data_IF_647911795998
#
_entry.id   IF_647911795998
#
_cell.length_a   1.000
_cell.length_b   1.000
_cell.length_c   1.000
_cell.angle_alpha   90.00
_cell.angle_beta   90.00
_cell.angle_gamma   90.00
#
_symmetry.space_group_name_H-M   'P 1'
#
loop_
_entity.id
_entity.type
_entity.pdbx_description
1 polymer ?
#
# COMPACT_ATOMS: atom_id res chain seq x y z
N UNK A 1 -47.55 -54.56 -15.29
CA UNK A 1 -46.62 -54.62 -16.28
C UNK A 1 -46.59 -53.22 -17.11
N UNK A 2 -47.59 -52.44 -17.49
CA UNK A 2 -47.67 -51.49 -18.29
C UNK A 2 -47.23 -50.49 -17.40
N UNK A 3 -47.67 -49.85 -16.46
CA UNK A 3 -47.07 -48.72 -15.45
C UNK A 3 -45.49 -48.86 -14.51
N UNK A 4 -45.13 -50.24 -14.82
CA UNK A 4 -43.77 -50.44 -14.36
C UNK A 4 -43.10 -50.15 -16.01
N UNK A 5 -43.09 -50.15 -17.17
CA UNK A 5 -42.48 -49.94 -18.17
C UNK A 5 -42.80 -48.62 -18.74
N UNK A 6 -43.65 -47.77 -18.19
CA UNK A 6 -43.89 -46.03 -18.27
C UNK A 6 -43.17 -45.48 -17.52
N UNK A 7 -42.91 -45.69 -15.94
CA UNK A 7 -42.27 -45.47 -14.98
C UNK A 7 -40.50 -45.62 -15.34
N UNK A 8 -40.40 -46.78 -15.40
CA UNK A 8 -39.23 -47.24 -15.79
C UNK A 8 -38.30 -46.37 -17.04
N UNK A 9 -39.22 -46.53 -17.90
CA UNK A 9 -38.91 -46.13 -19.81
C UNK A 9 -39.15 -44.15 -18.80
N UNK A 10 -39.37 -43.76 -18.46
CA UNK A 10 -39.86 -42.20 -18.10
C UNK A 10 -38.36 -42.08 -17.28
N UNK A 11 -38.27 -42.56 -15.99
CA UNK A 11 -36.53 -42.02 -15.44
C UNK A 11 -35.84 -42.62 -16.68
N UNK A 12 -35.25 -43.30 -17.07
CA UNK A 12 -34.86 -44.21 -17.96
C UNK A 12 -34.19 -44.13 -19.52
N UNK A 13 -35.56 -43.93 -20.09
CA UNK A 13 -35.73 -44.11 -21.69
C UNK A 13 -35.30 -43.37 -22.59
N UNK A 14 -33.91 -43.05 -21.59
CA UNK A 14 -33.28 -41.94 -23.18
C UNK A 14 -31.83 -42.24 -22.47
N UNK A 15 -31.78 -43.99 -23.11
CA UNK A 15 -31.22 -44.47 -23.88
C UNK A 15 -30.39 -43.89 -24.89
N UNK A 16 -30.18 -42.36 -25.06
CA UNK A 16 -29.75 -41.49 -25.73
C UNK A 16 -28.50 -39.82 -25.78
N UNK A 17 -27.94 -40.49 -24.64
CA UNK A 17 -26.30 -39.93 -24.37
C UNK A 17 -25.72 -40.63 -24.35
N UNK A 18 -24.45 -40.37 -24.90
CA UNK A 18 -23.43 -41.29 -25.50
C UNK A 18 -23.67 -42.29 -26.26
N UNK A 19 -23.44 -41.60 -27.85
CA UNK A 19 -22.83 -42.40 -29.31
C UNK A 19 -21.22 -42.33 -28.57
N UNK A 20 -20.92 -43.20 -28.80
CA UNK A 20 -19.51 -43.79 -28.63
C UNK A 20 -18.77 -42.27 -29.60
N UNK A 21 -18.39 -41.37 -29.87
CA UNK A 21 -17.12 -40.83 -30.16
C UNK A 21 -16.16 -41.25 -29.83
N UNK A 22 -15.81 -42.40 -30.39
CA UNK A 22 -14.39 -42.78 -30.27
C UNK A 22 -13.33 -41.71 -30.90
N UNK A 23 -13.35 -40.62 -30.59
CA UNK A 23 -12.02 -39.85 -30.71
C UNK A 23 -10.64 -40.43 -29.44
N UNK A 24 -10.17 -41.06 -30.53
CA UNK A 24 -8.54 -41.63 -29.74
C UNK A 24 -7.51 -40.51 -30.41
N UNK A 25 -7.68 -40.09 -29.37
CA UNK A 25 -5.97 -38.94 -28.64
C UNK A 25 -5.56 -39.97 -27.98
N UNK A 26 -4.62 -40.92 -28.63
CA UNK A 26 -3.76 -42.00 -28.15
C UNK A 26 -3.82 -41.70 -27.29
N UNK A 27 -4.16 -42.89 -25.56
CA UNK A 27 -4.02 -42.95 -24.49
C UNK A 27 -2.56 -43.56 -24.66
N UNK A 28 -2.32 -44.13 -25.29
CA UNK A 28 -1.32 -44.81 -24.95
C UNK A 28 0.35 -44.02 -25.49
N UNK A 29 0.29 -43.18 -25.98
CA UNK A 29 1.54 -42.11 -26.11
C UNK A 29 1.62 -41.68 -24.83
N UNK A 30 0.90 -41.40 -24.10
CA UNK A 30 0.98 -40.37 -22.70
C UNK A 30 1.15 -41.06 -21.71
N UNK A 31 0.60 -42.58 -21.56
CA UNK A 31 0.88 -43.12 -20.08
C UNK A 31 2.46 -43.85 -20.70
N UNK A 32 3.30 -43.60 -21.82
CA UNK A 32 4.30 -44.19 -21.57
C UNK A 32 5.00 -42.97 -20.50
N UNK A 33 5.37 -41.55 -21.07
CA UNK A 33 5.76 -40.75 -20.24
C UNK A 33 5.43 -40.78 -18.57
N UNK A 34 4.24 -40.40 -18.35
CA UNK A 34 3.84 -40.44 -16.91
C UNK A 34 4.14 -41.94 -16.27
N UNK A 35 4.62 -43.34 -16.86
CA UNK A 35 5.37 -44.24 -16.48
C UNK A 35 6.60 -44.50 -16.45
N UNK A 36 7.37 -43.66 -17.08
CA UNK A 36 8.84 -42.94 -16.64
C UNK A 36 8.77 -42.38 -15.90
N UNK A 37 7.90 -41.40 -15.56
CA UNK A 37 8.06 -40.24 -14.44
C UNK A 37 7.72 -40.85 -13.25
N UNK A 38 6.75 -41.97 -13.25
CA UNK A 38 6.40 -42.89 -12.07
C UNK A 38 7.30 -43.50 -11.45
N UNK A 39 8.15 -43.77 -12.46
CA UNK A 39 8.96 -45.07 -12.30
C UNK A 39 10.24 -44.29 -11.49
N UNK A 40 10.51 -43.35 -11.66
CA UNK A 40 11.05 -42.06 -11.55
C UNK A 40 11.24 -41.52 -9.75
N UNK A 41 9.86 -41.39 -9.21
CA UNK A 41 9.26 -40.76 -8.26
C UNK A 41 9.28 -42.25 -7.31
N UNK A 42 9.15 -43.07 -7.64
CA UNK A 42 8.85 -44.88 -7.03
C UNK A 42 10.46 -44.94 -6.34
N UNK A 43 11.43 -44.39 -6.76
CA UNK A 43 12.45 -44.76 -6.32
C UNK A 43 13.17 -44.04 -5.32
N UNK A 44 12.52 -43.06 -4.90
CA UNK A 44 13.50 -42.11 -3.59
C UNK A 44 12.12 -41.69 -2.76
N UNK A 45 11.28 -42.53 -2.74
CA UNK A 45 10.81 -42.46 -1.18
C UNK A 45 10.31 -43.98 -0.41
N UNK A 46 11.46 -44.34 0.48
CA UNK A 46 11.29 -45.72 1.25
C UNK A 46 11.11 -45.29 2.75
N UNK A 47 9.57 -45.73 2.89
CA UNK A 47 8.86 -46.10 4.31
C UNK A 47 8.35 -44.63 5.17
N UNK A 48 7.49 -44.35 5.14
CA UNK A 48 6.75 -44.23 6.43
C UNK A 48 5.49 -45.52 6.76
N UNK A 49 5.21 -46.45 8.13
CA UNK A 49 4.58 -47.08 8.27
C UNK A 49 2.96 -46.58 8.67
N UNK A 50 2.41 -47.14 8.05
CA UNK A 50 0.71 -47.26 8.21
C UNK A 50 -0.26 -47.89 8.86
N UNK A 51 -0.23 -48.03 9.90
CA UNK A 51 -0.90 -49.19 10.77
C UNK A 51 -2.23 -49.75 9.63
N UNK A 52 -2.49 -50.82 9.27
CA UNK A 52 -3.64 -51.34 8.49
C UNK A 52 -5.00 -51.26 9.51
N UNK A 53 -5.72 -50.05 9.57
CA UNK A 53 -7.23 -49.97 9.58
C UNK A 53 -7.63 -50.79 8.61
N UNK A 54 -8.74 -51.30 9.10
CA UNK A 54 -9.84 -51.97 8.39
C UNK A 54 -10.37 -51.38 7.46
N UNK A 55 -9.85 -51.43 6.03
CA UNK A 55 -10.75 -50.07 5.18
C UNK A 55 -11.55 -50.88 4.36
N UNK A 56 -12.74 -50.25 5.22
CA UNK A 56 -14.82 -50.52 5.29
C UNK A 56 -14.71 -50.44 3.35
N UNK A 57 -15.43 -51.11 2.69
CA UNK A 57 -15.66 -51.18 1.61
C UNK A 57 -16.54 -50.05 1.40
N UNK A 58 -16.16 -48.82 1.50
CA UNK A 58 -17.40 -47.99 1.41
C UNK A 58 -18.34 -47.90 -0.27
N UNK A 59 -17.22 -48.16 -0.85
CA UNK A 59 -18.23 -48.33 -2.33
C UNK A 59 -19.11 -49.20 -2.76
N UNK A 60 -19.26 -50.91 -1.90
CA UNK A 60 -20.14 -52.02 -2.04
C UNK A 60 -21.49 -51.79 -0.91
N UNK A 61 -22.48 -51.61 -1.71
CA UNK A 61 -23.76 -51.74 -1.00
C UNK A 61 -23.92 -53.26 -0.61
N UNK A 62 -24.03 -53.71 1.10
CA UNK A 62 -24.60 -55.28 1.02
C UNK A 62 -25.86 -55.28 0.59
N UNK A 63 -25.73 -56.37 -0.27
CA UNK A 63 -27.26 -56.84 -0.71
C UNK A 63 -27.66 -58.02 0.89
N UNK A 64 -27.95 -56.75 1.30
CA UNK A 64 -28.79 -57.49 2.90
C UNK A 64 -30.22 -58.35 2.60
N UNK A 65 -30.59 -58.46 1.38
CA UNK A 65 -31.69 -58.98 0.98
C UNK A 65 -31.76 -60.29 1.75
N UNK A 66 -31.00 -61.32 2.11
CA UNK A 66 -31.05 -62.32 3.04
C UNK A 66 -31.75 -62.27 4.58
N UNK A 67 -31.44 -61.10 4.86
CA UNK A 67 -31.21 -61.08 6.68
C UNK A 67 -32.78 -60.63 6.62
N UNK A 68 -33.60 -60.17 5.17
CA UNK A 68 -34.99 -59.82 5.83
C UNK A 68 -35.79 -60.32 6.12
N UNK A 69 -37.02 -59.81 6.90
CA UNK A 69 -38.47 -61.43 6.63
C UNK A 69 -39.64 -60.45 5.51
N UNK A 70 -39.46 -60.15 4.28
CA UNK A 70 -39.72 -60.13 3.16
C UNK A 70 -42.11 -59.94 3.77
N UNK A 71 -41.92 -61.23 4.56
CA UNK A 71 -43.45 -61.19 5.00
C UNK A 71 -44.13 -60.29 5.99
N UNK A 72 -43.25 -59.04 6.54
CA UNK A 72 -43.82 -58.26 7.36
C UNK A 72 -43.97 -57.39 6.75
N UNK A 73 -45.42 -56.45 6.62
CA UNK A 73 -45.38 -55.10 5.91
C UNK A 73 -44.70 -53.94 6.31
N UNK A 74 -44.29 -53.99 7.37
CA UNK A 74 -43.46 -52.68 7.93
C UNK A 74 -42.11 -52.60 7.50
N UNK A 75 -41.57 -53.95 7.86
CA UNK A 75 -39.66 -54.32 6.78
C UNK A 75 -40.20 -54.47 5.17
N UNK A 76 -40.78 -54.54 4.57
CA UNK A 76 -40.91 -55.00 3.14
C UNK A 76 -40.72 -53.17 2.91
N UNK A 77 -42.09 -52.35 3.40
CA UNK A 77 -42.24 -51.42 2.88
C UNK A 77 -41.09 -50.46 3.34
N UNK A 78 -40.09 -50.55 4.37
CA UNK A 78 -38.86 -49.70 4.47
C UNK A 78 -37.61 -50.34 3.86
N UNK A 79 -37.19 -51.33 2.89
CA UNK A 79 -36.34 -52.37 2.01
C UNK A 79 -36.73 -51.53 0.58
N UNK A 80 -38.22 -51.45 0.01
CA UNK A 80 -38.62 -51.04 -0.92
C UNK A 80 -38.47 -49.38 -0.57
N UNK A 81 -38.99 -48.76 0.15
CA UNK A 81 -38.18 -46.86 0.66
C UNK A 81 -36.96 -47.28 0.01
N UNK A 82 -36.39 -47.29 0.67
CA UNK A 82 -34.54 -47.74 0.25
C UNK A 82 -34.41 -47.59 -0.72
N UNK A 83 -34.33 -48.87 -1.51
CA UNK A 83 -34.41 -49.34 -2.77
C UNK A 83 -34.82 -47.69 -4.18
N UNK A 84 -35.79 -47.26 -3.89
CA UNK A 84 -36.25 -46.48 -4.38
C UNK A 84 -35.46 -44.81 -4.28
N UNK A 85 -34.84 -44.96 -2.88
CA UNK A 85 -34.50 -43.58 -2.64
C UNK A 85 -32.91 -43.67 -3.26
N UNK A 86 -32.80 -44.89 -3.44
CA UNK A 86 -31.00 -45.42 -3.93
C UNK A 86 -31.20 -44.69 -4.70
N UNK A 87 -32.43 -44.98 -5.65
CA UNK A 87 -32.31 -44.97 -7.01
C UNK A 87 -32.82 -43.61 -7.68
N UNK A 88 -33.51 -43.22 -6.95
CA UNK A 88 -33.78 -41.24 -6.56
C UNK A 88 -32.07 -40.85 -6.78
N UNK A 89 -31.54 -40.81 -5.63
CA UNK A 89 -30.39 -40.17 -5.41
C UNK A 89 -29.49 -40.49 -6.70
N UNK A 90 -29.51 -41.50 -7.03
CA UNK A 90 -27.92 -41.87 -7.67
C UNK A 90 -28.67 -41.49 -9.11
N UNK A 91 -30.10 -41.23 -9.90
CA UNK A 91 -30.45 -40.59 -10.85
C UNK A 91 -30.19 -38.75 -10.65
N UNK A 92 -30.31 -38.29 -9.54
CA UNK A 92 -30.23 -37.07 -9.23
C UNK A 92 -28.58 -36.74 -9.26
N UNK A 93 -28.04 -37.47 -8.32
CA UNK A 93 -26.65 -37.52 -8.62
C UNK A 93 -26.16 -37.53 -9.95
N UNK A 94 -26.98 -38.37 -11.07
CA UNK A 94 -25.95 -38.27 -12.84
C UNK A 94 -26.46 -36.99 -12.88
N UNK A 95 -27.65 -36.26 -12.94
CA UNK A 95 -28.09 -34.99 -13.53
C UNK A 95 -26.91 -34.02 -13.19
N UNK A 96 -26.35 -34.09 -12.12
CA UNK A 96 -25.63 -33.45 -11.96
C UNK A 96 -24.19 -33.30 -12.20
N UNK A 97 -23.71 -34.40 -12.01
CA UNK A 97 -22.50 -34.93 -12.52
C UNK A 97 -22.75 -35.23 -14.36
N UNK A 98 -23.61 -35.23 -15.04
CA UNK A 98 -23.44 -34.66 -16.38
C UNK A 98 -23.53 -33.38 -17.07
N UNK A 99 -23.80 -32.39 -16.13
CA UNK A 99 -23.84 -30.90 -16.27
C UNK A 99 -22.21 -30.74 -16.32
N UNK A 100 -21.73 -31.20 -15.01
CA UNK A 100 -20.22 -30.95 -15.10
C UNK A 100 -19.85 -31.56 -15.93
N UNK A 101 -19.95 -32.80 -16.59
CA UNK A 101 -19.22 -33.38 -17.55
C UNK A 101 -19.24 -32.85 -18.79
N UNK A 102 -20.36 -32.32 -18.97
CA UNK A 102 -20.33 -31.19 -20.51
C UNK A 102 -19.65 -30.31 -20.36
N UNK A 103 -19.38 -29.55 -19.21
CA UNK A 103 -18.84 -28.40 -18.97
C UNK A 103 -16.94 -28.52 -19.16
N UNK A 104 -16.28 -29.79 -18.54
CA UNK A 104 -15.73 -29.95 -18.72
C UNK A 104 -15.01 -30.93 -20.28
N UNK A 105 -15.62 -31.09 -20.51
CA UNK A 105 -15.54 -31.52 -21.89
C UNK A 105 -15.84 -30.56 -23.03
N UNK A 106 -16.38 -29.68 -22.75
CA UNK A 106 -16.99 -28.39 -23.71
C UNK A 106 -15.31 -27.82 -23.59
N UNK A 107 -14.79 -27.51 -22.25
CA UNK A 107 -13.44 -26.84 -22.11
C UNK A 107 -12.65 -27.09 -22.48
N UNK A 108 -12.26 -28.58 -22.57
CA UNK A 108 -11.48 -29.82 -23.45
C UNK A 108 -11.27 -29.37 -24.91
N UNK A 109 -12.31 -29.35 -25.66
CA UNK A 109 -12.91 -29.12 -26.88
C UNK A 109 -12.19 -27.66 -27.43
N UNK A 110 -12.28 -26.73 -26.56
CA UNK A 110 -12.49 -25.24 -26.65
C UNK A 110 -10.50 -25.27 -26.81
N UNK A 111 -9.76 -25.97 -25.70
CA UNK A 111 -8.22 -26.21 -26.10
C UNK A 111 -7.97 -26.78 -27.75
N UNK A 112 -8.95 -27.96 -28.17
CA UNK A 112 -8.39 -28.56 -29.27
C UNK A 112 -8.85 -27.60 -30.43
N UNK A 113 -9.75 -26.60 -30.63
CA UNK A 113 -9.83 -25.69 -31.32
C UNK A 113 -9.22 -24.40 -30.53
N UNK A 114 -8.38 -24.41 -29.99
CA UNK A 114 -7.51 -23.12 -29.32
C UNK A 114 -6.26 -23.87 -30.32
N UNK A 115 -6.17 -25.41 -30.25
CA UNK A 115 -4.62 -25.87 -30.45
C UNK A 115 -4.53 -25.50 -32.29
N UNK A 116 -5.77 -25.75 -33.00
CA UNK A 116 -6.25 -26.01 -34.05
C UNK A 116 -6.18 -24.16 -35.47
N UNK A 117 -5.95 -23.62 -33.92
CA UNK A 117 -5.72 -21.82 -34.68
C UNK A 117 -5.13 -22.13 -35.68
N UNK A 118 -4.99 -21.17 -36.89
CA UNK A 118 -3.91 -20.99 -37.96
C UNK A 118 -3.37 -19.73 -37.37
N UNK A 119 -1.92 -20.35 -37.57
CA UNK A 119 -0.50 -20.45 -37.20
C UNK A 119 -0.42 -18.03 -36.83
N UNK A 120 -0.71 -17.51 -38.02
CA UNK A 120 -1.55 -16.12 -37.80
C UNK A 120 -2.27 -15.55 -36.68
N UNK A 121 -3.16 -16.18 -36.65
CA UNK A 121 -4.05 -16.00 -35.63
C UNK A 121 -3.90 -16.57 -33.96
N UNK A 122 -3.00 -17.90 -34.35
CA UNK A 122 -2.28 -18.07 -32.69
C UNK A 122 -1.19 -17.48 -32.37
N UNK A 123 -0.49 -16.45 -33.04
CA UNK A 123 0.57 -15.58 -32.85
C UNK A 123 -0.13 -14.65 -32.48
N UNK A 124 -1.60 -14.20 -33.07
CA UNK A 124 -2.09 -12.68 -32.46
C UNK A 124 -2.74 -13.15 -31.38
N UNK A 125 -2.93 -14.11 -30.60
CA UNK A 125 -3.67 -14.38 -29.33
C UNK A 125 -2.71 -14.59 -28.68
N UNK A 126 -1.46 -15.23 -28.96
CA UNK A 126 -0.14 -15.33 -28.25
C UNK A 126 0.31 -13.84 -28.22
N UNK A 127 0.24 -12.89 -28.62
CA UNK A 127 0.72 -11.11 -28.63
C UNK A 127 -0.01 -10.41 -27.65
N UNK A 128 -1.66 -10.55 -27.73
CA UNK A 128 -2.70 -9.99 -26.91
C UNK A 128 -2.39 -10.66 -25.23
N UNK A 129 -2.21 -12.34 -24.99
CA UNK A 129 -2.27 -13.16 -24.32
C UNK A 129 -0.59 -12.30 -23.16
N UNK A 130 0.07 -12.05 -24.03
CA UNK A 130 1.68 -11.71 -23.30
C UNK A 130 1.20 -9.90 -22.93
N UNK A 131 0.39 -9.42 -23.72
CA UNK A 131 0.06 -8.05 -23.41
C UNK A 131 -0.80 -7.75 -22.30
N UNK A 132 -1.94 -8.32 -22.16
CA UNK A 132 -3.10 -9.11 -21.06
C UNK A 132 -2.12 -9.46 -19.72
N UNK A 133 -1.41 -10.03 -19.68
CA UNK A 133 -0.42 -10.40 -18.51
C UNK A 133 0.54 -9.55 -18.23
N UNK A 134 1.18 -8.24 -18.98
CA UNK A 134 2.00 -7.46 -18.62
C UNK A 134 1.01 -6.14 -18.24
N UNK A 135 0.00 -5.73 -18.46
CA UNK A 135 -0.59 -4.71 -18.36
C UNK A 135 -1.28 -5.36 -16.68
N UNK A 136 -2.20 -6.72 -16.27
CA UNK A 136 -2.56 -7.33 -15.36
C UNK A 136 -1.39 -7.10 -14.32
N UNK A 137 0.31 -7.33 -14.60
CA UNK A 137 1.14 -7.35 -13.81
C UNK A 137 1.35 -6.00 -12.93
N UNK A 138 1.29 -4.69 -14.30
CA UNK A 138 1.20 -3.28 -14.04
C UNK A 138 0.34 -3.10 -12.94
N UNK A 139 -0.97 -3.27 -13.21
CA UNK A 139 -2.13 -3.08 -12.37
C UNK A 139 -1.92 -3.61 -11.04
N UNK A 140 -1.35 -4.65 -10.56
CA UNK A 140 -0.64 -5.09 -9.42
C UNK A 140 0.35 -4.20 -9.01
N UNK A 141 1.14 -4.19 -9.58
CA UNK A 141 2.28 -3.62 -8.89
C UNK A 141 1.66 -1.85 -8.08
N UNK A 142 0.95 -1.21 -9.19
CA UNK A 142 0.47 -0.06 -9.14
C UNK A 142 -0.69 -0.03 -7.75
N UNK A 143 -1.62 -0.82 -7.62
CA UNK A 143 -1.98 -1.29 -6.45
C UNK A 143 -1.15 -1.71 -5.35
N UNK A 144 -0.26 -2.82 -5.47
CA UNK A 144 0.78 -3.05 -4.32
C UNK A 144 1.23 -1.66 -3.86
N UNK A 145 1.72 -0.70 -4.71
CA UNK A 145 2.39 0.30 -4.17
C UNK A 145 1.58 1.59 -3.30
N UNK A 146 2.42 1.62 -2.21
CA UNK A 146 2.01 2.64 -1.42
C UNK A 146 2.14 4.30 -1.92
N UNK A 147 0.60 5.01 -1.93
CA UNK A 147 0.83 6.36 -2.57
C UNK A 147 1.83 7.32 -1.15
N UNK A 148 2.75 7.66 -1.85
CA UNK A 148 3.11 9.10 -0.84
C UNK A 148 2.57 10.07 -0.68
N UNK A 149 2.02 10.69 -1.31
CA UNK A 149 0.98 11.44 -0.90
C UNK A 149 -0.28 11.68 -0.70
N UNK A 150 -1.00 12.46 0.37
CA UNK A 150 -2.06 11.72 0.98
C UNK A 150 -3.60 12.39 -0.34
N UNK A 151 -4.35 11.38 -0.09
CA UNK A 151 -5.99 12.35 -1.41
C UNK A 151 -5.87 13.81 -1.17
N UNK A 152 -6.00 14.05 0.15
CA UNK A 152 -6.48 15.39 0.14
C UNK A 152 -5.12 16.26 0.18
N UNK A 153 -4.24 15.93 0.01
CA UNK A 153 -2.87 16.50 -0.50
C UNK A 153 -2.96 16.53 -1.94
N UNK A 154 -3.51 15.68 -2.64
CA UNK A 154 -3.21 15.65 -4.02
C UNK A 154 -3.92 16.82 -4.38
N UNK A 155 -5.34 16.70 -4.31
CA UNK A 155 -6.38 17.32 -4.48
C UNK A 155 -5.73 19.07 -4.01
N UNK A 156 -5.28 19.57 -2.92
CA UNK A 156 -5.04 20.51 -2.75
C UNK A 156 -3.68 21.02 -3.73
N UNK A 157 -2.79 20.05 -4.36
CA UNK A 157 -2.10 20.37 -4.99
C UNK A 157 -2.34 20.75 -6.30
N UNK A 158 -3.51 20.05 -6.79
CA UNK A 158 -4.49 20.33 -8.11
C UNK A 158 -4.58 21.59 -8.31
N UNK A 159 -5.30 22.33 -6.85
CA UNK A 159 -5.95 23.86 -7.01
C UNK A 159 -4.78 24.54 -7.44
N UNK A 160 -3.39 24.42 -7.15
CA UNK A 160 -2.36 24.95 -6.91
C UNK A 160 -1.51 25.03 -8.16
N UNK A 161 -2.07 24.29 -8.86
CA UNK A 161 -1.02 23.57 -10.32
C UNK A 161 -0.36 24.96 -10.89
N UNK A 162 -1.16 25.97 -11.44
CA UNK A 162 -0.67 26.61 -12.46
C UNK A 162 -0.10 27.62 -11.90
N UNK A 163 -0.10 27.68 -10.18
CA UNK A 163 0.46 28.75 -9.92
C UNK A 163 1.52 28.32 -8.57
N UNK A 164 1.79 26.90 -8.65
CA UNK A 164 2.98 26.34 -7.86
C UNK A 164 4.10 26.85 -7.77
N UNK A 165 4.97 27.18 -8.87
CA UNK A 165 5.80 28.21 -8.84
C UNK A 165 5.91 29.31 -8.51
N UNK A 166 5.14 30.29 -8.65
CA UNK A 166 4.48 31.77 -7.83
C UNK A 166 4.41 31.13 -6.57
N UNK A 167 3.84 30.31 -5.90
CA UNK A 167 4.14 30.03 -4.87
C UNK A 167 5.34 29.90 -3.75
N UNK A 168 5.55 29.04 -4.83
CA UNK A 168 7.42 28.44 -4.42
C UNK A 168 8.35 29.75 -4.11
N UNK A 169 8.83 30.78 -4.61
CA UNK A 169 8.91 31.66 -5.06
C UNK A 169 8.73 32.56 -4.08
N UNK A 170 7.69 33.05 -3.72
CA UNK A 170 7.34 33.66 -2.98
C UNK A 170 7.27 32.91 -1.57
N UNK A 171 7.21 32.42 -1.08
CA UNK A 171 7.56 31.83 0.09
C UNK A 171 9.09 31.50 0.32
N UNK A 172 9.59 31.22 -0.82
CA UNK A 172 11.17 31.44 -0.54
C UNK A 172 12.02 33.03 -0.52
N UNK A 173 11.08 33.70 -1.11
CA UNK A 173 11.93 35.54 -1.07
C UNK A 173 11.49 35.41 0.45
N UNK A 174 10.32 35.34 0.80
CA UNK A 174 9.76 35.54 1.92
C UNK A 174 10.79 34.72 2.91
N UNK A 175 11.58 33.90 2.99
CA UNK A 175 12.43 33.07 4.37
C UNK A 175 13.47 33.55 4.03
N UNK A 176 13.92 33.91 2.74
CA UNK A 176 15.25 34.47 2.54
C UNK A 176 14.98 35.85 3.01
N UNK A 177 13.98 37.13 3.00
CA UNK A 177 14.62 37.81 3.38
C UNK A 177 13.98 37.84 4.93
N UNK A 178 13.16 36.64 5.61
CA UNK A 178 13.62 36.67 7.02
C UNK A 178 15.10 36.39 8.20
N UNK A 179 15.78 35.90 6.99
CA UNK A 179 16.90 35.12 7.70
C UNK A 179 17.81 37.09 7.16
N UNK A 180 17.94 37.66 6.11
CA UNK A 180 18.54 38.68 6.05
C UNK A 180 18.11 40.37 6.75
N UNK A 181 16.42 39.96 7.84
CA UNK A 181 16.47 41.14 8.72
C UNK A 181 16.96 39.84 9.84
N UNK A 182 17.18 39.14 10.53
CA UNK A 182 17.73 38.38 11.56
C UNK A 182 19.18 38.94 11.61
N UNK A 183 19.84 38.42 10.26
CA UNK A 183 21.73 39.12 10.59
C UNK A 183 21.40 40.46 10.36
N UNK A 184 21.02 41.33 10.21
CA UNK A 184 20.66 42.72 10.56
C UNK A 184 20.32 42.68 12.02
N UNK A 185 19.52 42.67 12.32
CA UNK A 185 19.33 42.04 14.37
C UNK A 185 19.98 41.86 14.85
N UNK A 186 20.93 40.54 14.45
CA UNK A 186 22.23 40.19 14.95
C UNK A 186 23.31 41.56 15.05
N UNK A 187 23.24 41.92 13.98
CA UNK A 187 24.41 43.03 13.53
C UNK A 187 23.74 44.09 15.00
N UNK A 188 22.75 44.62 14.20
CA UNK A 188 22.37 45.82 15.64
C UNK A 188 22.42 45.74 16.86
N UNK A 189 22.19 44.22 17.28
CA UNK A 189 22.75 44.05 18.87
C UNK A 189 24.08 44.10 18.90
N UNK A 190 24.54 43.45 18.58
CA UNK A 190 26.50 44.16 18.43
C UNK A 190 26.75 45.34 18.37
N UNK A 191 25.90 45.71 17.53
CA UNK A 191 26.77 47.73 18.01
C UNK A 191 26.07 48.05 18.88
N UNK A 192 25.24 47.73 19.55
CA UNK A 192 24.13 48.14 20.44
C UNK A 192 25.16 47.73 21.54
N UNK A 193 25.34 46.76 21.82
CA UNK A 193 26.31 46.05 23.18
C UNK A 193 27.88 47.20 22.97
N UNK A 194 28.34 47.11 21.82
CA UNK A 194 29.59 47.89 21.81
C UNK A 194 29.12 49.41 22.40
N UNK A 195 28.34 49.60 21.69
CA UNK A 195 28.41 50.95 22.29
C UNK A 195 27.61 51.18 23.80
N UNK A 196 27.37 49.98 24.09
CA UNK A 196 26.86 49.92 25.77
C UNK A 196 27.94 49.58 26.60
N UNK A 197 29.07 49.32 26.20
CA UNK A 197 30.18 49.05 26.59
C UNK A 197 31.02 50.35 26.63
N UNK A 198 30.93 50.86 25.82
CA UNK A 198 32.03 52.49 25.73
C UNK A 198 31.32 53.41 26.48
N UNK A 199 29.75 53.25 26.65
CA UNK A 199 28.71 54.06 27.49
C UNK A 199 29.40 54.35 29.11
N UNK A 200 29.52 52.14 28.89
CA UNK A 200 29.69 52.07 30.75
C UNK A 200 31.69 52.67 30.59
N UNK A 201 32.26 52.46 30.31
CA UNK A 201 33.77 52.66 29.94
C UNK A 201 33.84 54.56 30.38
N UNK A 202 33.18 55.11 29.34
CA UNK A 202 33.02 56.44 29.91
C UNK A 202 32.32 57.34 31.17
N UNK A 203 31.22 56.27 31.67
CA UNK A 203 30.98 56.60 33.13
C UNK A 203 31.58 56.06 34.02
N UNK A 204 32.64 54.97 34.27
CA UNK A 204 33.42 55.09 34.59
C UNK A 204 34.65 55.88 34.97
N UNK A 205 35.06 56.17 33.47
CA UNK A 205 35.85 57.43 33.66
C UNK A 205 36.03 58.38 34.20
N UNK A 206 34.39 59.52 34.11
CA UNK A 206 33.63 60.39 35.01
C UNK A 206 34.33 60.32 36.45
N UNK A 207 33.43 58.70 36.81
CA UNK A 207 33.74 58.75 38.46
C UNK A 207 35.18 58.67 38.59
N UNK A 208 35.69 57.99 37.61
CA UNK A 208 37.47 57.82 38.14
C UNK A 208 38.16 59.72 38.32
N UNK A 209 37.55 60.38 37.34
CA UNK A 209 38.00 61.68 36.90
C UNK A 209 37.66 62.64 38.53
N UNK A 210 36.64 62.10 38.92
CA UNK A 210 36.03 63.01 40.05
C UNK A 210 36.96 62.24 41.30
N UNK A 211 37.16 60.94 41.64
CA UNK A 211 38.16 60.34 42.47
C UNK A 211 39.62 61.33 42.28
N UNK A 212 39.98 61.21 41.31
CA UNK A 212 41.22 61.96 40.81
C UNK A 212 41.85 63.23 41.50
N UNK A 213 40.43 64.04 41.31
CA UNK A 213 40.10 65.59 41.83
C UNK A 213 40.38 65.13 43.56
N UNK A 214 39.21 65.04 43.89
CA UNK A 214 39.44 64.39 44.97
C UNK A 214 40.87 64.37 45.78
N UNK A 215 41.47 63.48 45.43
CA UNK A 215 42.94 63.41 45.63
C UNK A 215 43.46 64.31 45.45
N UNK A 216 43.93 64.46 44.42
CA UNK A 216 44.48 66.02 44.16
C UNK A 216 44.20 67.37 44.91
N UNK A 217 43.50 67.23 45.54
CA UNK A 217 42.45 68.62 46.16
C UNK A 217 43.09 68.17 47.66
N UNK A 218 43.31 66.90 48.39
CA UNK A 218 43.57 66.38 49.68
C UNK A 218 45.06 66.54 49.23
N UNK A 219 45.62 66.16 48.42
CA UNK A 219 47.09 66.06 48.33
C UNK A 219 47.73 67.64 48.02
N UNK A 220 46.80 68.86 47.65
CA UNK A 220 47.31 70.16 47.75
C UNK A 220 47.04 70.60 49.17
N UNK A 221 46.48 69.95 49.90
CA UNK A 221 45.56 70.69 51.36
C UNK A 221 46.74 70.48 52.10
N UNK A 222 47.17 68.64 52.14
CA UNK A 222 48.67 68.05 52.67
C UNK A 222 49.86 68.87 52.51
N UNK A 223 50.60 69.33 51.44
CA UNK A 223 51.62 70.18 50.75
C UNK A 223 51.21 71.66 51.94
N UNK A 224 50.14 72.44 51.66
CA UNK A 224 49.74 73.26 52.19
C UNK A 224 50.06 73.48 53.41
N UNK A 225 49.59 72.48 54.37
CA UNK A 225 49.97 72.31 55.82
C UNK A 225 51.48 72.04 55.67
N UNK A 226 51.97 71.22 55.27
CA UNK A 226 53.54 71.36 55.67
C UNK A 226 54.27 72.06 55.62
N UNK A 227 53.71 73.21 54.17
CA UNK A 227 54.63 74.30 54.26
C UNK A 227 54.83 75.51 55.34
N UNK A 228 53.27 75.49 55.65
CA UNK A 228 52.58 75.92 56.74
C UNK A 228 53.21 75.77 58.64
N UNK A 229 53.47 74.47 58.48
CA UNK A 229 54.80 73.97 59.60
C UNK A 229 56.36 74.40 59.33
N UNK A 230 56.05 74.22 58.35
CA UNK A 230 57.84 74.50 57.72
C UNK A 230 58.29 76.22 58.16
N UNK A 231 57.18 77.33 57.65
CA UNK A 231 56.96 78.61 58.22
C UNK A 231 57.22 79.00 59.87
N UNK A 232 55.83 78.50 60.62
CA UNK A 232 55.86 78.89 61.70
C UNK A 232 56.80 77.62 62.78
N UNK A 233 57.05 76.79 62.23
CA UNK A 233 58.10 75.94 63.08
C UNK A 233 59.71 75.70 63.08
N UNK A 234 59.71 76.12 61.67
CA UNK A 234 61.60 76.15 61.61
C UNK A 234 61.73 77.81 60.92
N UNK A 235 60.95 79.35 61.31
CA UNK A 235 61.44 80.01 60.30
C UNK A 235 61.79 80.40 59.76
N UNK A 236 61.82 79.04 58.14
CA UNK A 236 62.21 79.40 56.75
C UNK A 236 61.01 80.32 55.80
N UNK A 237 61.92 81.11 55.01
CA UNK A 237 60.92 82.21 54.11
C UNK A 237 60.60 80.71 52.98
N UNK A 238 59.27 80.15 52.88
CA UNK A 238 58.51 79.31 52.06
C UNK A 238 57.39 80.23 51.19
N UNK A 239 57.78 81.30 50.86
CA UNK A 239 57.06 82.25 49.61
C UNK A 239 56.87 81.69 48.37
N UNK A 240 58.58 81.18 47.94
CA UNK A 240 58.41 80.44 46.41
C UNK A 240 57.95 79.02 46.56
N UNK A 241 57.59 78.36 47.59
CA UNK A 241 56.96 77.54 47.52
C UNK A 241 55.60 77.35 47.48
N UNK A 242 54.83 78.14 48.26
CA UNK A 242 53.26 78.55 48.04
C UNK A 242 53.06 78.47 46.37
N UNK A 243 53.72 79.95 45.63
CA UNK A 243 53.70 80.11 44.51
C UNK A 243 53.61 78.72 43.44
N UNK A 244 54.81 77.62 43.26
CA UNK A 244 55.03 76.39 42.83
C UNK A 244 53.76 75.32 43.28
N UNK A 245 53.22 75.39 44.27
CA UNK A 245 52.24 74.26 44.97
C UNK A 245 50.59 74.78 44.17
N UNK A 246 50.70 75.84 44.30
CA UNK A 246 49.37 77.09 43.53
C UNK A 246 49.23 76.85 41.94
N UNK A 247 50.64 76.88 41.36
CA UNK A 247 50.57 77.27 40.31
C UNK A 247 51.02 75.54 39.53
N UNK A 248 51.14 74.30 40.20
CA UNK A 248 51.23 72.89 40.15
C UNK A 248 49.99 72.45 40.22
N UNK A 249 48.75 73.53 41.00
CA UNK A 249 47.57 72.80 41.67
C UNK A 249 46.17 73.20 40.23
N UNK A 250 46.34 74.53 39.89
CA UNK A 250 45.97 75.15 38.74
C UNK A 250 46.25 73.75 37.76
N UNK A 251 47.69 73.72 37.08
CA UNK A 251 47.78 72.57 35.90
C UNK A 251 47.15 71.15 36.18
N UNK A 252 47.31 70.64 37.40
CA UNK A 252 46.61 69.56 37.36
C UNK A 252 45.35 69.49 37.69
N UNK A 253 44.88 70.76 38.17
CA UNK A 253 42.63 70.93 38.09
C UNK A 253 42.81 71.20 36.38
N UNK A 254 42.95 72.00 35.84
CA UNK A 254 42.71 72.20 34.48
C UNK A 254 42.89 70.64 33.99
N UNK A 255 44.30 69.81 33.98
CA UNK A 255 43.96 68.50 32.76
C UNK A 255 42.90 67.47 33.13
N UNK A 256 42.42 67.94 34.75
CA UNK A 256 41.46 66.75 34.78
C UNK A 256 40.06 67.19 34.53
N UNK A 257 40.06 68.73 34.84
CA UNK A 257 38.68 69.15 33.76
C UNK A 257 38.56 68.74 32.50
N UNK A 258 39.40 69.04 31.96
CA UNK A 258 39.19 68.78 30.29
C UNK A 258 38.95 67.28 29.98
N UNK A 259 39.91 66.17 30.83
CA UNK A 259 39.71 65.11 30.86
C UNK A 259 37.92 64.80 31.40
N UNK A 260 37.92 65.20 32.45
CA UNK A 260 36.28 64.90 32.21
C UNK A 260 35.01 65.44 31.43
N UNK A 261 35.39 66.61 30.73
CA UNK A 261 34.89 67.74 30.00
C UNK A 261 34.66 66.70 28.37
N UNK A 262 35.38 66.17 28.17
CA UNK A 262 36.08 65.25 26.85
C UNK A 262 35.25 63.99 27.29
N UNK A 263 35.39 62.77 28.21
CA UNK A 263 34.45 61.66 28.59
C UNK A 263 32.88 62.20 28.70
N UNK A 264 32.40 63.42 29.57
CA UNK A 264 31.09 63.60 29.63
C UNK A 264 30.75 64.18 28.16
N UNK A 265 31.16 64.87 27.01
CA UNK A 265 30.97 65.08 25.69
C UNK A 265 30.92 63.37 24.95
N UNK A 266 32.01 62.74 24.91
CA UNK A 266 31.46 61.49 24.22
C UNK A 266 30.55 60.39 25.14
N UNK A 267 30.05 60.22 26.30
CA UNK A 267 28.95 59.75 26.74
C UNK A 267 28.27 60.21 26.42
N UNK A 268 27.68 62.04 26.20
CA UNK A 268 26.40 62.30 25.23
C UNK A 268 26.46 61.82 24.25
N UNK A 269 27.24 61.80 23.19
CA UNK A 269 27.73 60.83 21.95
C UNK A 269 27.01 59.35 21.99
N UNK A 270 27.69 58.81 23.08
CA UNK A 270 27.39 57.38 22.56
C UNK A 270 25.89 57.11 23.29
N UNK A 271 25.10 57.90 23.91
CA UNK A 271 23.72 58.02 23.94
C UNK A 271 23.17 58.02 23.22
N UNK A 272 23.46 59.36 22.56
CA UNK A 272 23.07 59.07 20.97
C UNK A 272 22.86 58.48 20.04
N UNK A 273 23.96 58.02 20.22
CA UNK A 273 24.27 56.16 19.27
C UNK A 273 23.54 54.98 19.69
N UNK A 274 23.19 54.93 21.02
CA UNK A 274 22.86 53.57 21.22
C UNK A 274 21.19 53.61 20.98
N UNK A 275 20.93 55.80 21.58
CA UNK A 275 19.34 55.58 21.06
C UNK A 275 18.62 55.55 19.31
N UNK A 276 19.44 56.14 18.88
CA UNK A 276 19.75 55.79 16.94
C UNK A 276 19.62 53.81 17.02
N UNK A 277 20.56 53.38 17.49
CA UNK A 277 20.72 52.14 17.25
C UNK A 277 19.01 51.18 17.61
N UNK A 278 18.26 51.63 19.05
CA UNK A 278 17.27 51.29 19.52
C UNK A 278 16.07 51.81 18.63
N UNK A 279 15.83 52.97 17.80
CA UNK A 279 15.03 53.10 17.16
C UNK A 279 15.06 52.11 15.61
N UNK A 280 16.65 51.76 15.07
CA UNK A 280 16.35 51.36 14.37
C UNK A 280 16.40 49.62 14.44
N UNK A 281 16.92 48.78 15.26
CA UNK A 281 16.10 47.74 15.63
C UNK A 281 14.68 48.17 16.17
N UNK A 282 13.66 48.90 16.67
CA UNK A 282 12.55 48.92 16.75
C UNK A 282 11.80 48.66 15.12
N UNK A 283 12.23 49.31 14.53
CA UNK A 283 12.02 49.08 12.70
C UNK A 283 12.42 48.04 12.23
N UNK A 284 13.10 47.26 12.36
CA UNK A 284 13.55 46.20 11.77
C UNK A 284 13.08 44.70 12.80
N UNK A 285 12.44 45.11 14.11
CA UNK A 285 11.77 44.15 14.55
C UNK A 285 10.23 44.01 14.10
N UNK A 286 10.11 45.15 13.79
CA UNK A 286 8.91 45.65 13.23
C UNK A 286 8.28 45.00 11.63
N UNK A 287 9.59 45.08 10.93
CA UNK A 287 9.28 44.57 9.76
C UNK A 287 9.51 43.13 9.93
N UNK A 288 10.61 42.14 11.18
CA UNK A 288 10.39 40.37 11.23
C UNK A 288 9.32 40.15 11.85
N UNK A 289 7.91 40.89 12.78
CA UNK A 289 7.41 40.40 13.23
C UNK A 289 6.23 39.89 12.07
N UNK A 290 6.41 41.18 11.42
CA UNK A 290 5.51 41.57 9.14
C UNK A 290 5.50 40.49 8.67
N UNK A 291 6.76 39.96 8.30
CA UNK A 291 7.81 38.59 7.17
C UNK A 291 7.30 37.84 8.27
N UNK A 292 7.49 37.45 9.35
CA UNK A 292 7.20 36.24 10.43
C UNK A 292 5.40 36.11 10.10
N UNK A 293 4.84 37.02 10.11
CA UNK A 293 2.77 37.01 10.00
C UNK A 293 2.53 36.49 8.94
N UNK A 294 3.53 37.01 7.76
CA UNK A 294 3.49 36.34 6.47
C UNK A 294 3.41 34.78 6.13
N UNK A 295 4.85 34.71 6.67
CA UNK A 295 5.50 33.15 6.02
C UNK A 295 4.35 32.31 6.78
N UNK A 296 3.51 32.62 7.88
CA UNK A 296 2.86 31.83 8.85
C UNK A 296 1.49 31.60 8.15
N UNK A 297 1.02 32.73 7.83
CA UNK A 297 0.00 33.00 7.01
C UNK A 297 0.06 31.69 5.58
N UNK A 298 1.11 32.27 5.40
CA UNK A 298 1.85 31.17 4.05
C UNK A 298 1.71 29.90 4.08
N UNK A 299 2.22 29.38 5.16
CA UNK A 299 2.61 27.72 5.63
C UNK A 299 0.67 27.49 5.77
N UNK A 300 0.15 28.22 6.90
CA UNK A 300 -1.22 28.23 6.81
C UNK A 300 -2.05 27.23 6.01
N UNK A 301 -1.96 28.73 4.89
CA UNK A 301 -2.83 29.03 3.40
C UNK A 301 -2.50 27.44 2.83
N UNK A 302 -0.88 26.70 2.58
CA UNK A 302 -0.60 25.81 1.59
C UNK A 302 -0.76 24.47 2.57
N UNK A 303 -0.51 24.60 3.85
CA UNK A 303 -0.53 23.37 4.82
C UNK A 303 1.05 22.66 4.63
N UNK A 304 2.18 23.77 4.76
CA UNK A 304 3.53 23.09 4.31
C UNK A 304 4.54 24.20 5.74
N UNK A 305 5.63 23.66 6.21
CA UNK A 305 6.04 24.32 6.99
C UNK A 305 7.51 25.24 6.29
N UNK A 306 7.78 24.93 5.51
CA UNK A 306 8.71 25.48 4.16
C UNK A 306 8.62 25.74 3.09
N UNK A 307 8.67 26.51 2.13
CA UNK A 307 9.27 26.51 0.82
C UNK A 307 9.51 25.38 0.45
N UNK A 308 11.19 24.56 0.51
CA UNK A 308 11.50 23.45 0.57
C UNK A 308 10.39 22.21 0.83
N UNK A 309 9.35 22.43 1.74
CA UNK A 309 8.44 21.21 1.99
C UNK A 309 7.43 20.86 0.62
N UNK A 310 7.33 22.69 0.44
CA UNK A 310 5.81 22.85 -0.70
C UNK A 310 6.99 22.87 -2.03
N UNK A 311 8.05 22.57 -2.68
CA UNK A 311 8.78 22.11 -3.37
C UNK A 311 8.28 20.27 -3.41
N UNK A 312 9.10 19.77 -2.28
CA UNK A 312 9.25 18.74 -2.07
C UNK A 312 7.32 18.28 -2.80
N UNK A 313 6.57 18.50 -1.66
CA UNK A 313 4.89 18.09 -2.00
C UNK A 313 4.50 18.69 -3.61
N UNK A 314 5.12 19.59 -4.37
CA UNK A 314 5.02 19.70 -6.51
C UNK A 314 5.97 18.28 -6.68
N UNK A 315 6.99 18.22 -6.59
CA UNK A 315 7.76 17.18 -7.18
C UNK A 315 6.98 16.05 -6.73
N UNK A 316 6.46 15.49 -5.55
CA UNK A 316 5.62 14.16 -5.18
C UNK A 316 4.33 14.38 -6.06
N UNK A 317 3.72 15.26 -6.49
CA UNK A 317 2.35 15.26 -6.98
C UNK A 317 2.60 15.05 -8.15
N UNK A 318 3.60 15.59 -8.86
CA UNK A 318 4.41 15.54 -10.55
C UNK A 318 4.44 14.18 -10.47
N UNK A 319 5.14 12.98 -9.90
CA UNK A 319 5.49 11.97 -9.77
C UNK A 319 4.27 10.95 -9.79
N UNK A 320 2.81 11.46 -8.93
CA UNK A 320 1.89 10.79 -8.59
C UNK A 320 0.92 11.00 -9.94
N UNK A 321 0.99 12.11 -10.20
CA UNK A 321 0.06 12.36 -11.52
C UNK A 321 0.05 11.78 -12.61
N UNK A 322 1.65 11.80 -13.07
CA UNK A 322 2.16 10.67 -14.39
C UNK A 322 1.90 9.44 -13.43
N UNK A 323 1.96 8.99 -12.47
CA UNK A 323 1.65 7.08 -12.59
C UNK A 323 0.20 7.12 -12.27
N UNK A 324 -0.77 8.15 -12.21
CA UNK A 324 -1.82 8.12 -12.16
C UNK A 324 -1.81 8.27 -13.94
N UNK A 325 -1.64 8.77 -14.71
CA UNK A 325 -2.04 8.84 -15.95
C UNK A 325 -1.47 7.53 -16.59
N UNK A 326 -0.12 7.64 -16.40
CA UNK A 326 0.31 6.07 -16.96
C UNK A 326 -0.86 4.80 -16.69
N UNK A 327 -1.59 4.52 -15.60
CA UNK A 327 -2.50 3.37 -14.79
C UNK A 327 -3.58 3.58 -15.86
N UNK A 328 -4.27 4.92 -15.90
CA UNK A 328 -5.54 4.83 -16.74
C UNK A 328 -5.19 4.84 -18.05
N UNK A 329 -4.34 4.75 -18.81
CA UNK A 329 -3.45 4.17 -20.12
C UNK A 329 -3.80 2.95 -19.93
N UNK A 330 -3.34 2.21 -18.67
CA UNK A 330 -2.77 0.85 -18.72
C UNK A 330 -3.83 0.12 -18.66
N UNK A 331 -4.68 0.83 -17.91
CA UNK A 331 -6.49 0.28 -17.52
C UNK A 331 -7.07 -0.13 -18.92
N UNK A 332 -6.89 1.29 -20.18
CA UNK A 332 -7.63 1.37 -21.10
C UNK A 332 -7.16 0.71 -22.42
N UNK A 333 -5.37 0.16 -22.49
CA UNK A 333 -4.62 -0.99 -23.30
C UNK A 333 -5.24 -2.63 -22.75
N UNK A 334 -5.29 -2.06 -21.32
CA UNK A 334 -5.76 -3.83 -21.00
C UNK A 334 -7.18 -4.52 -21.62
N UNK A 335 -8.55 -3.51 -21.15
CA UNK A 335 -9.40 -3.08 -21.92
C UNK A 335 -9.68 -3.48 -23.27
N UNK A 336 -8.62 -2.39 -23.82
CA UNK A 336 -8.41 -2.85 -25.46
C UNK A 336 -7.93 -3.90 -25.64
N UNK A 337 -6.55 -4.50 -25.53
CA UNK A 337 -6.72 -6.05 -25.53
C UNK A 337 -7.16 -7.23 -25.38
N UNK A 338 -7.91 -7.34 -23.82
CA UNK A 338 -8.73 -7.97 -23.57
C UNK A 338 -10.19 -7.94 -24.45
N UNK A 339 -10.87 -7.10 -24.96
CA UNK A 339 -11.75 -7.21 -26.12
C UNK A 339 -11.13 -7.71 -27.36
N UNK A 340 -10.19 -7.37 -27.87
CA UNK A 340 -9.73 -8.02 -29.74
C UNK A 340 -9.35 -9.11 -29.49
N UNK A 341 -8.59 -9.83 -28.04
CA UNK A 341 -8.70 -11.13 -27.88
C UNK A 341 -10.26 -12.08 -28.04
N UNK A 342 -11.12 -11.54 -27.44
CA UNK A 342 -12.64 -11.65 -27.04
C UNK A 342 -13.07 -11.60 -28.57
N UNK A 343 -12.85 -11.10 -29.18
CA UNK A 343 -13.62 -10.65 -30.85
C UNK A 343 -12.39 -11.72 -31.53
N UNK A 344 -11.34 -12.36 -31.55
CA UNK A 344 -10.79 -13.30 -32.21
C UNK A 344 -11.34 -14.67 -31.65
N UNK A 345 -10.95 -14.86 -30.26
CA UNK A 345 -12.22 -15.86 -30.18
C UNK A 345 -13.35 -16.01 -30.61
N UNK A 346 -13.97 -15.81 -30.66
CA UNK A 346 -15.61 -15.45 -30.47
C UNK A 346 -15.49 -15.90 -32.49
N UNK A 347 -14.58 -15.69 -32.92
CA UNK A 347 -14.61 -16.32 -34.38
C UNK A 347 -14.63 -17.63 -34.83
N UNK A 348 -14.26 -18.39 -33.73
CA UNK A 348 -14.34 -19.57 -33.28
C UNK A 348 -15.11 -20.17 -32.58
N UNK A 349 -15.42 -21.94 -33.36
CA UNK A 349 -16.62 -22.29 -32.43
C UNK A 349 -16.49 -22.69 -30.78
N UNK A 350 -15.42 -21.74 -29.56
CA UNK A 350 -15.33 -22.04 -28.63
C UNK A 350 -16.83 -22.23 -28.01
N UNK A 351 -16.85 -22.73 -26.71
CA UNK A 351 -17.81 -23.03 -25.89
C UNK A 351 -18.26 -21.77 -24.78
N UNK A 352 -17.01 -21.18 -24.42
CA UNK A 352 -16.95 -20.31 -24.06
C UNK A 352 -15.42 -19.05 -23.68
N UNK A 353 -15.35 -18.39 -24.92
CA UNK A 353 -14.35 -17.75 -25.23
C UNK A 353 -13.98 -16.62 -23.94
N UNK A 354 -14.69 -16.25 -22.96
CA UNK A 354 -14.57 -15.22 -21.72
C UNK A 354 -13.77 -16.20 -20.69
N UNK A 355 -13.78 -16.91 -20.62
CA UNK A 355 -12.83 -18.14 -19.56
C UNK A 355 -11.31 -17.61 -20.40
N UNK A 356 -11.34 -18.30 -21.35
CA UNK A 356 -10.14 -17.87 -22.31
C UNK A 356 -8.97 -16.39 -22.17
N UNK A 357 -9.64 -15.79 -21.85
CA UNK A 357 -9.63 -14.01 -21.57
C UNK A 357 -9.03 -13.83 -20.42
N UNK A 358 -9.51 -14.73 -19.51
CA UNK A 358 -9.54 -14.25 -18.02
C UNK A 358 -7.75 -15.38 -17.63
N UNK A 359 -7.84 -16.35 -18.61
CA UNK A 359 -6.69 -17.28 -18.34
C UNK A 359 -5.78 -16.54 -19.35
N UNK A 360 -5.12 -15.71 -19.55
CA UNK A 360 -4.03 -15.41 -20.52
C UNK A 360 -2.99 -16.06 -20.46
N UNK A 361 -2.28 -16.52 -19.34
CA UNK A 361 -1.53 -17.19 -18.71
C UNK A 361 -1.63 -18.96 -19.83
N UNK A 362 -2.81 -19.19 -20.11
CA UNK A 362 -2.61 -20.74 -20.47
C UNK A 362 -2.53 -20.20 -21.83
N UNK A 363 -2.77 -19.14 -22.49
CA UNK A 363 -2.83 -18.69 -24.07
C UNK A 363 -1.56 -19.01 -24.68
N UNK A 364 -0.49 -18.27 -23.39
CA UNK A 364 0.71 -17.77 -23.89
C UNK A 364 1.84 -18.74 -23.59
N UNK A 365 1.63 -19.58 -22.15
CA UNK A 365 2.90 -20.94 -21.94
C UNK A 365 2.25 -22.20 -21.91
N UNK A 366 2.34 -22.77 -23.31
CA UNK A 366 1.92 -23.89 -23.36
C UNK A 366 2.33 -24.77 -22.25
N UNK A 367 3.24 -24.83 -21.67
CA UNK A 367 2.92 -25.38 -19.91
C UNK A 367 2.06 -25.56 -19.24
N UNK A 368 1.65 -24.42 -19.11
CA UNK A 368 0.33 -24.22 -18.29
C UNK A 368 -1.07 -24.82 -19.47
N UNK A 369 -1.02 -24.37 -20.69
CA UNK A 369 -1.91 -25.02 -21.43
C UNK A 369 -2.09 -26.38 -20.89
N UNK A 370 -1.22 -27.23 -20.69
CA UNK A 370 -0.93 -28.66 -21.03
C UNK A 370 -1.25 -28.68 -19.10
N UNK A 371 -0.66 -28.04 -18.22
CA UNK A 371 -1.68 -28.65 -16.42
C UNK A 371 -3.23 -28.49 -16.70
N UNK A 372 -3.69 -26.94 -17.45
CA UNK A 372 -4.60 -26.69 -17.44
C UNK A 372 -5.64 -28.10 -17.78
N UNK A 373 -5.14 -28.40 -19.11
CA UNK A 373 -5.48 -29.96 -19.85
C UNK A 373 -5.85 -30.96 -18.80
N UNK A 374 -4.46 -31.53 -18.40
CA UNK A 374 -4.69 -32.41 -17.68
C UNK A 374 -5.48 -32.91 -16.33
N UNK A 375 -5.62 -31.43 -15.56
CA UNK A 375 -6.19 -30.94 -14.46
C UNK A 375 -7.88 -31.86 -14.91
N UNK A 376 -8.33 -30.98 -16.60
CA UNK A 376 -9.64 -31.24 -16.34
C UNK A 376 -9.71 -32.30 -17.50
N UNK A 377 -8.32 -33.50 -18.01
CA UNK A 377 -8.62 -34.91 -18.39
C UNK A 377 -8.73 -35.78 -17.11
N UNK A 378 -8.14 -35.54 -15.70
CA UNK A 378 -8.32 -36.29 -14.49
C UNK A 378 -9.89 -36.06 -13.84
N UNK A 379 -10.66 -34.60 -14.20
CA UNK A 379 -11.78 -34.12 -13.91
C UNK A 379 -13.02 -35.14 -14.12
N UNK A 380 -12.72 -35.30 -15.76
CA UNK A 380 -13.64 -35.75 -16.83
C UNK A 380 -13.20 -37.45 -16.36
N UNK A 381 -12.26 -38.20 -15.60
CA UNK A 381 -11.77 -39.44 -15.98
C UNK A 381 -12.81 -39.53 -14.31
N UNK A 382 -13.03 -38.71 -13.04
CA UNK A 382 -13.29 -39.09 -11.93
C UNK A 382 -14.94 -38.74 -12.29
N UNK A 383 -15.23 -37.99 -12.92
CA UNK A 383 -16.65 -37.60 -13.36
C UNK A 383 -17.29 -38.75 -13.77
N UNK A 384 -16.66 -39.52 -14.93
CA UNK A 384 -16.97 -40.93 -15.55
C UNK A 384 -16.90 -42.41 -14.56
N UNK A 385 -15.98 -42.27 -13.87
CA UNK A 385 -16.07 -43.06 -12.62
C UNK A 385 -17.32 -43.16 -11.81
N UNK A 386 -17.72 -42.04 -11.43
CA UNK A 386 -18.49 -41.60 -10.53
C UNK A 386 -20.30 -41.89 -10.95
N UNK A 387 -19.99 -41.26 -12.12
CA UNK A 387 -21.31 -41.65 -12.91
C UNK A 387 -21.99 -43.25 -13.37
N UNK A 388 -20.28 -44.04 -13.81
CA UNK A 388 -20.31 -45.21 -14.01
C UNK A 388 -21.06 -46.01 -12.70
N UNK A 389 -20.42 -45.60 -11.34
CA UNK A 389 -20.60 -45.84 -9.93
C UNK A 389 -23.03 -45.82 -10.26
N UNK A 390 -23.21 -44.27 -10.09
CA UNK A 390 -24.12 -44.25 -9.84
C UNK A 390 -25.08 -44.70 -10.78
N UNK A 391 -24.86 -44.95 -11.82
CA UNK A 391 -25.49 -46.30 -13.36
C UNK A 391 -25.64 -47.58 -12.49
N UNK A 392 -24.79 -47.96 -12.06
CA UNK A 392 -24.61 -49.26 -11.56
C UNK A 392 -25.27 -49.85 -10.46
N UNK A 393 -25.28 -48.51 -9.51
CA UNK A 393 -26.39 -48.24 -8.06
C UNK A 393 -27.83 -48.38 -8.67
N UNK A 394 -28.00 -47.50 -9.44
CA UNK A 394 -29.66 -47.43 -9.95
C UNK A 394 -30.01 -48.04 -10.89
N UNK A 395 -29.42 -49.43 -12.06
CA UNK A 395 -29.42 -50.54 -12.41
C UNK A 395 -29.70 -51.41 -11.41
N UNK A 396 -28.77 -51.97 -10.56
CA UNK A 396 -29.00 -52.43 -9.08
C UNK A 396 -29.84 -52.56 -8.39
N UNK A 397 -30.66 -51.31 -7.47
CA UNK A 397 -31.33 -51.33 -7.24
C UNK A 397 -32.55 -51.20 -7.70
N UNK A 398 -32.60 -51.33 -9.30
CA UNK A 398 -33.99 -51.05 -10.34
C UNK A 398 -34.11 -52.82 -10.44
N UNK A 399 -33.01 -53.56 -10.42
CA UNK A 399 -33.27 -54.66 -11.21
C UNK A 399 -33.58 -56.08 -9.58
N UNK A 400 -33.16 -55.09 -8.51
CA UNK A 400 -33.86 -55.72 -7.15
C UNK A 400 -34.76 -55.37 -7.37
N UNK A 401 -35.87 -54.40 -7.49
CA UNK A 401 -37.02 -54.04 -7.48
C UNK A 401 -37.93 -54.66 -8.49
N UNK A 402 -37.35 -55.08 -9.82
CA UNK A 402 -37.84 -55.68 -10.86
C UNK A 402 -38.35 -57.47 -10.26
N UNK A 403 -37.00 -57.64 -9.63
CA UNK A 403 -37.29 -59.44 -8.83
C UNK A 403 -37.99 -59.14 -7.68
N UNK A 404 -37.93 -58.30 -7.27
CA UNK A 404 -39.16 -58.09 -6.00
C UNK A 404 -40.40 -58.48 -6.68
N UNK A 405 -41.02 -57.27 -7.45
CA UNK A 405 -42.25 -57.66 -8.19
C UNK A 405 -42.30 -59.07 -9.20
N UNK A 406 -41.65 -59.97 -9.42
CA UNK A 406 -41.76 -60.90 -10.02
C UNK A 406 -41.65 -62.03 -8.98
N UNK A 407 -40.99 -62.05 -7.93
CA UNK A 407 -41.26 -62.85 -6.63
C UNK A 407 -41.99 -63.04 -6.12
N UNK A 408 -42.95 -61.45 -5.91
CA UNK A 408 -43.87 -61.15 -4.92
C UNK A 408 -45.19 -60.48 -5.76
N UNK A 409 -45.69 -61.34 -6.47
CA UNK A 409 -47.12 -60.65 -7.52
C UNK A 409 -47.90 -59.91 -6.78
N UNK A 410 -48.16 -60.66 -5.89
CA UNK A 410 -49.18 -60.27 -4.64
C UNK A 410 -49.05 -58.68 -4.19
N UNK A 411 -47.58 -58.36 -3.90
CA UNK A 411 -47.30 -57.18 -3.54
C UNK A 411 -46.96 -56.27 -4.43
N UNK A 412 -47.55 -56.42 -5.89
CA UNK A 412 -46.72 -55.45 -7.19
C UNK A 412 -47.20 -54.29 -7.24
N UNK A 413 -48.91 -53.58 -6.86
CA UNK A 413 -49.53 -52.64 -6.38
C UNK A 413 -49.34 -52.15 -5.35
N UNK A 414 -49.02 -52.72 -4.37
CA UNK A 414 -48.08 -51.88 -3.24
C UNK A 414 -46.67 -51.15 -3.57
N UNK A 415 -45.91 -51.62 -4.33
CA UNK A 415 -44.87 -51.31 -4.76
C UNK A 415 -45.20 -50.18 -5.67
N UNK A 416 -45.30 -50.64 -6.36
CA UNK A 416 -45.76 -49.56 -7.18
C UNK A 416 -46.72 -48.01 -6.85
N UNK A 417 -47.45 -48.29 -6.35
CA UNK A 417 -47.62 -47.28 -5.25
C UNK A 417 -46.88 -46.84 -4.37
N UNK A 418 -45.88 -47.55 -4.02
CA UNK A 418 -44.75 -46.76 -3.25
C UNK A 418 -43.98 -45.43 -4.17
N UNK A 419 -43.77 -46.33 -5.58
CA UNK A 419 -42.72 -46.17 -6.39
C UNK A 419 -43.74 -44.35 -6.94
N UNK A 420 -44.76 -44.34 -7.44
CA UNK A 420 -45.60 -43.45 -7.63
C UNK A 420 -45.66 -41.66 -6.82
N UNK A 421 -45.32 -42.11 -5.53
CA UNK A 421 -44.81 -41.62 -4.54
C UNK A 421 -43.33 -40.37 -4.52
N UNK A 422 -42.73 -41.17 -5.07
CA UNK A 422 -41.45 -40.73 -4.92
C UNK A 422 -41.26 -40.14 -6.63
N UNK A 423 -42.28 -39.74 -7.78
CA UNK A 423 -42.26 -38.93 -8.64
C UNK A 423 -42.43 -37.40 -8.06
#
# INVERSE_FOLDING_TARGET
>A
MGLIRSFLDRFWGRDEYFEEDELLWDEEYFWQEERSLNKEKESTDTKQDLKTEEEWDWDTITDERSFLKLSDSYQRGKYIRSLVEQVKNASGELDKLSFEYNVVTAALKDMDELDALPVTEKEKVTEYAKKILYYEKERQDYQNKKSKITESQYYSMEQYEENADKIYEDMRKAEKYRELIRDDLNRLEGEKQAYQYRKGEYSHGITNSRGMAMICLLAMGLLGIMLAIMQFGFGMEVTLGYFMTIIAGAVALTVIYVHYLDQAKDLKRAEKGVNRIILLQNTVKIRYVNNRNLLDYLYLKYNVKSAKEWKRLCDLYEEEKRAREMNEQNEEDLDYYQAELLKILRCYQLSDPRLWVRCPLALYDHKEMVEIRHAHIIRRQKLRAQMDYNKRMAKEGEKELRSLIAEYPQYSREILKMMERYE
#
